data_IF_616256900008
#
_entry.id   IF_616256900008
#
_cell.length_a   1.000
_cell.length_b   1.000
_cell.length_c   1.000
_cell.angle_alpha   90.00
_cell.angle_beta   90.00
_cell.angle_gamma   90.00
#
_symmetry.space_group_name_H-M   'P 1'
#
loop_
_entity.id
_entity.type
_entity.pdbx_description
1 polymer ?
#
# COMPACT_ATOMS: atom_id res chain seq x y z
N UNK A 1 24.19 10.91 29.28
CA UNK A 1 24.32 9.47 29.51
C UNK A 1 22.80 8.62 29.93
N UNK A 2 21.82 9.22 30.06
CA UNK A 2 20.38 8.82 31.26
C UNK A 2 19.69 8.74 29.20
N UNK A 3 19.68 10.12 28.56
CA UNK A 3 19.18 9.69 27.18
C UNK A 3 20.18 8.98 26.23
N UNK A 4 21.03 8.91 26.00
CA UNK A 4 22.15 8.15 25.31
C UNK A 4 21.86 6.75 25.51
N UNK A 5 21.63 6.23 26.84
CA UNK A 5 20.77 4.70 27.03
C UNK A 5 19.84 4.47 26.43
N UNK A 6 18.61 5.04 26.52
CA UNK A 6 17.41 5.03 26.32
C UNK A 6 17.46 5.62 24.38
N UNK A 7 18.14 6.06 23.74
CA UNK A 7 18.03 6.14 22.85
C UNK A 7 18.83 5.20 21.71
N UNK A 8 19.89 4.19 22.32
CA UNK A 8 20.52 3.18 22.26
C UNK A 8 19.66 2.07 22.08
N UNK A 9 18.53 1.95 23.61
CA UNK A 9 17.83 0.72 23.96
C UNK A 9 16.81 0.70 22.40
N UNK A 10 16.09 2.05 22.28
CA UNK A 10 14.96 1.81 20.84
C UNK A 10 15.83 1.79 19.71
N UNK A 11 17.25 1.84 19.37
CA UNK A 11 17.74 1.84 17.89
C UNK A 11 18.07 0.07 17.73
N UNK A 12 18.27 -0.44 18.98
CA UNK A 12 18.45 -1.97 18.75
C UNK A 12 17.19 -2.74 18.46
N UNK A 13 15.95 -2.40 19.33
CA UNK A 13 14.83 -2.93 19.22
C UNK A 13 13.83 -2.48 17.56
N UNK A 14 14.14 -1.54 17.26
CA UNK A 14 13.54 -1.21 15.87
C UNK A 14 14.76 -2.05 14.91
N UNK A 15 15.82 -2.03 14.84
CA UNK A 15 16.40 -3.01 14.20
C UNK A 15 16.26 -4.70 13.92
N UNK A 16 15.76 -5.22 15.48
CA UNK A 16 15.28 -6.27 15.93
C UNK A 16 13.55 -6.36 14.91
N UNK A 17 12.88 -5.78 15.04
CA UNK A 17 11.71 -5.81 14.58
C UNK A 17 11.72 -5.32 13.09
N UNK A 18 12.85 -4.50 12.53
CA UNK A 18 13.04 -4.56 11.11
C UNK A 18 13.98 -6.10 10.55
N UNK A 19 14.92 -6.55 11.04
CA UNK A 19 15.32 -7.97 10.85
C UNK A 19 13.92 -8.89 10.86
N UNK A 20 12.72 -8.87 11.93
CA UNK A 20 12.17 -9.73 11.75
C UNK A 20 11.42 -9.99 10.59
N UNK A 21 10.44 -8.52 10.46
CA UNK A 21 9.78 -8.61 9.46
C UNK A 21 10.39 -8.41 7.85
N UNK A 22 11.36 -8.25 7.67
CA UNK A 22 12.77 -8.67 6.85
C UNK A 22 12.70 -9.79 6.37
N UNK A 23 12.54 -11.29 7.41
CA UNK A 23 12.58 -12.15 7.64
C UNK A 23 11.59 -13.14 6.59
N UNK A 24 10.33 -12.53 7.06
CA UNK A 24 9.46 -12.55 6.06
C UNK A 24 9.04 -12.74 4.75
N UNK A 25 9.60 -13.49 3.71
CA UNK A 25 9.30 -13.85 2.02
C UNK A 25 8.32 -13.30 1.66
N UNK A 26 7.19 -13.56 2.23
CA UNK A 26 5.81 -12.94 1.44
C UNK A 26 5.86 -11.53 1.55
N UNK A 27 6.13 -10.80 2.97
CA UNK A 27 5.61 -9.51 3.26
C UNK A 27 7.27 -8.69 2.18
N UNK A 28 8.18 -9.39 2.53
CA UNK A 28 9.51 -8.82 1.73
C UNK A 28 8.92 -8.71 0.34
N UNK A 29 8.41 -9.84 -0.19
CA UNK A 29 8.13 -10.10 -1.57
C UNK A 29 7.03 -8.79 -2.43
N UNK A 30 5.93 -8.85 -1.25
CA UNK A 30 4.81 -7.23 -1.65
C UNK A 30 5.52 -6.03 -1.49
N UNK A 31 6.64 -6.13 -0.43
CA UNK A 31 7.30 -4.87 -0.47
C UNK A 31 7.86 -4.52 -1.71
N UNK A 32 8.45 -5.08 -2.34
CA UNK A 32 9.30 -5.18 -3.25
C UNK A 32 8.63 -4.93 -4.72
N UNK A 33 7.58 -5.50 -4.42
CA UNK A 33 6.42 -5.32 -5.58
C UNK A 33 5.43 -4.00 -6.07
N UNK A 34 5.74 -3.82 -4.33
CA UNK A 34 5.18 -2.17 -4.59
C UNK A 34 6.27 -1.29 -4.95
N UNK A 35 7.34 -1.13 -4.15
CA UNK A 35 8.68 -0.06 -5.17
C UNK A 35 9.09 -0.36 -6.37
N UNK A 36 8.82 -1.97 -7.63
CA UNK A 36 8.64 -2.23 -8.49
C UNK A 36 7.55 -1.76 -9.37
N UNK A 37 6.54 -1.79 -8.88
CA UNK A 37 5.43 -0.48 -9.78
C UNK A 37 5.86 0.65 -9.02
N UNK A 38 5.99 1.29 -8.30
CA UNK A 38 6.28 3.03 -8.42
C UNK A 38 7.53 3.47 -8.97
N UNK A 39 8.89 1.87 -8.82
CA UNK A 39 9.52 2.99 -9.92
C UNK A 39 9.09 2.55 -11.47
N UNK A 40 8.33 1.61 -12.03
CA UNK A 40 7.95 1.40 -13.55
C UNK A 40 7.01 3.07 -13.67
N UNK A 41 6.10 3.26 -12.63
CA UNK A 41 5.29 4.46 -12.82
C UNK A 41 6.17 5.73 -13.26
N UNK A 42 7.29 6.27 -12.39
CA UNK A 42 8.03 6.67 -12.37
C UNK A 42 8.56 6.79 -14.42
N UNK A 43 9.05 5.79 -14.62
CA UNK A 43 9.92 5.21 -15.78
C UNK A 43 8.53 5.59 -17.04
N UNK A 44 7.61 5.41 -16.73
CA UNK A 44 5.80 5.49 -17.75
C UNK A 44 6.19 6.83 -17.62
N UNK A 45 6.15 7.29 -16.21
CA UNK A 45 5.83 9.67 -16.67
C UNK A 45 7.06 9.89 -17.63
N UNK A 46 8.42 9.58 -17.08
CA UNK A 46 9.35 10.34 -17.87
C UNK A 46 9.48 10.05 -19.36
N UNK A 47 8.42 8.59 -20.07
CA UNK A 47 8.59 8.80 -21.31
C UNK A 47 8.00 8.59 -22.45
N UNK A 48 6.61 8.79 -21.51
CA UNK A 48 5.22 9.00 -22.52
C UNK A 48 4.44 10.09 -21.51
N UNK A 49 4.70 10.75 -20.61
CA UNK A 49 4.46 12.12 -19.91
C UNK A 49 3.11 11.40 -19.26
N UNK A 50 2.91 10.25 -19.30
CA UNK A 50 1.20 9.67 -18.13
C UNK A 50 1.65 10.20 -17.30
N UNK A 51 0.70 10.47 -16.63
CA UNK A 51 0.42 11.21 -14.32
C UNK A 51 0.53 9.90 -13.79
N UNK A 52 1.37 9.94 -12.86
CA UNK A 52 1.59 9.08 -12.12
C UNK A 52 0.06 8.24 -11.32
N UNK A 53 -0.60 9.24 -10.99
CA UNK A 53 -1.95 9.13 -10.66
C UNK A 53 -2.91 9.14 -11.44
N UNK A 54 -3.29 9.93 -12.15
CA UNK A 54 -3.82 9.98 -13.35
C UNK A 54 -3.76 9.42 -14.90
N UNK A 55 -3.97 8.15 -14.66
CA UNK A 55 -4.05 7.68 -16.29
C UNK A 55 -4.98 8.29 -17.26
N UNK A 56 -4.76 7.60 -18.40
CA UNK A 56 -5.93 7.92 -19.28
C UNK A 56 -7.53 7.45 -19.17
N UNK A 57 -7.13 5.79 -19.09
CA UNK A 57 -8.10 4.88 -18.46
C UNK A 57 -8.91 5.77 -17.78
N UNK A 58 -7.85 6.31 -16.27
CA UNK A 58 -8.61 6.20 -14.77
C UNK A 58 -9.80 8.02 -15.41
N UNK A 59 -8.64 8.72 -15.79
CA UNK A 59 -9.56 10.16 -16.51
C UNK A 59 -10.87 9.51 -17.25
N UNK A 60 -10.86 8.74 -18.09
CA UNK A 60 -12.11 8.07 -18.92
C UNK A 60 -13.13 8.16 -17.62
N UNK A 61 -12.85 6.96 -17.07
CA UNK A 61 -13.67 6.10 -15.83
C UNK A 61 -14.32 7.39 -15.10
N UNK A 62 -13.63 8.43 -14.48
CA UNK A 62 -14.46 9.68 -13.72
C UNK A 62 -15.21 10.23 -14.42
N UNK A 63 -15.50 10.35 -16.04
CA UNK A 63 -16.34 11.13 -16.63
C UNK A 63 -17.47 10.34 -17.43
N UNK A 64 -17.78 8.89 -16.59
CA UNK A 64 -18.68 8.13 -16.75
C UNK A 64 -19.95 8.29 -16.44
N UNK A 65 -21.05 7.83 -17.73
CA UNK A 65 -22.16 7.90 -17.18
C UNK A 65 -22.76 7.96 -16.14
N UNK A 66 -22.13 6.55 -16.13
CA UNK A 66 -22.62 5.76 -14.69
C UNK A 66 -22.25 5.78 -12.98
N UNK A 67 -23.21 6.79 -12.36
CA UNK A 67 -22.25 7.25 -11.15
C UNK A 67 -21.28 6.19 -10.60
N UNK A 68 -21.85 4.68 -10.17
CA UNK A 68 -20.77 3.84 -9.75
C UNK A 68 -19.95 3.91 -9.91
N UNK A 69 -20.04 3.39 -11.43
CA UNK A 69 -18.26 3.67 -11.97
C UNK A 69 -17.30 4.74 -11.86
N UNK A 70 -18.24 6.30 -12.02
CA UNK A 70 -17.39 7.90 -11.43
C UNK A 70 -16.53 7.80 -10.20
N UNK A 71 -18.19 7.30 -9.42
CA UNK A 71 -17.69 6.89 -7.51
C UNK A 71 -16.45 6.01 -7.41
N UNK A 72 -16.44 4.99 -7.86
CA UNK A 72 -14.98 4.25 -7.71
C UNK A 72 -13.71 4.24 -8.27
N UNK A 73 -14.11 4.96 -9.69
CA UNK A 73 -12.70 6.03 -10.08
C UNK A 73 -12.23 6.86 -9.30
N UNK A 74 -13.27 7.67 -8.67
CA UNK A 74 -12.90 8.87 -7.36
C UNK A 74 -11.84 8.13 -6.34
N UNK A 75 -12.56 7.33 -5.97
CA UNK A 75 -12.58 6.72 -4.84
C UNK A 75 -10.85 5.97 -5.20
N UNK A 76 -10.50 4.95 -6.21
CA UNK A 76 -9.12 4.94 -6.76
C UNK A 76 -7.89 5.86 -6.93
N UNK A 77 -8.63 6.91 -7.53
CA UNK A 77 -7.92 8.13 -7.84
C UNK A 77 -7.10 8.97 -6.51
N UNK A 78 -7.96 8.73 -5.19
CA UNK A 78 -7.58 9.54 -4.12
C UNK A 78 -6.80 8.29 -3.56
N UNK A 79 -6.67 6.98 -4.04
CA UNK A 79 -5.58 5.55 -2.91
C UNK A 79 -4.52 6.07 -3.81
N UNK A 80 -4.58 5.98 -4.91
CA UNK A 80 -3.43 6.23 -6.37
C UNK A 80 -2.52 7.20 -6.07
N UNK A 81 -3.15 8.84 -5.38
CA UNK A 81 -2.84 9.41 -4.85
C UNK A 81 -1.58 9.89 -3.48
N UNK A 82 -2.47 9.00 -2.67
CA UNK A 82 -2.10 8.69 -1.17
C UNK A 82 -1.12 7.78 -1.25
N UNK A 83 -0.78 6.89 -2.28
CA UNK A 83 -0.08 5.69 -2.59
C UNK A 83 1.10 6.13 -3.10
N UNK A 84 1.35 7.04 -3.82
CA UNK A 84 2.63 7.87 -4.71
C UNK A 84 3.13 9.08 -3.76
N UNK A 85 2.29 9.27 -2.73
CA UNK A 85 2.78 10.31 -1.88
C UNK A 85 3.65 9.94 -0.64
N UNK A 86 3.09 8.53 -0.25
CA UNK A 86 3.99 7.62 0.58
C UNK A 86 4.82 6.66 -0.21
N UNK A 87 4.68 6.78 -1.46
CA UNK A 87 6.26 6.28 -1.91
C UNK A 87 7.10 6.90 -1.80
N UNK A 88 6.60 8.53 -2.44
CA UNK A 88 8.24 9.45 -2.14
C UNK A 88 8.31 9.67 -0.93
N UNK A 89 7.84 9.44 0.32
CA UNK A 89 8.02 9.45 1.90
C UNK A 89 8.62 8.05 2.86
N UNK A 90 8.77 7.09 0.62
CA UNK A 90 9.28 5.95 1.62
C UNK A 90 8.91 5.06 2.69
N UNK A 91 7.90 5.28 3.23
CA UNK A 91 6.38 4.60 3.77
C UNK A 91 5.74 4.11 3.51
N UNK A 92 5.34 2.87 4.18
CA UNK A 92 4.20 1.61 3.86
C UNK A 92 2.88 1.60 4.92
N UNK A 93 1.71 2.34 4.20
CA UNK A 93 0.58 2.24 5.15
C UNK A 93 0.31 1.14 5.05
N UNK A 94 -0.27 0.75 6.46
CA UNK A 94 -0.87 -0.38 6.96
C UNK A 94 -2.08 -0.81 5.70
N UNK A 95 -2.65 0.10 5.20
CA UNK A 95 -4.09 -0.29 4.11
C UNK A 95 -3.02 -0.84 2.66
N UNK A 96 -1.73 -0.39 2.97
CA UNK A 96 -1.23 -1.04 1.49
C UNK A 96 -0.78 -2.65 1.41
N UNK A 97 -1.03 -3.30 2.88
CA UNK A 97 -0.70 -4.51 3.39
C UNK A 97 -2.14 -5.18 2.94
N UNK A 98 -1.92 -6.63 2.66
CA UNK A 98 -2.92 -7.25 2.73
C UNK A 98 -3.34 -7.99 4.03
N UNK A 99 -4.26 -8.32 4.33
CA UNK A 99 -5.09 -8.76 5.94
C UNK A 99 -3.83 -9.55 6.07
N UNK A 100 -3.68 -10.99 5.75
CA UNK A 100 -2.61 -11.99 6.30
C UNK A 100 -1.44 -11.38 6.29
N UNK A 101 -0.55 -10.61 5.84
CA UNK A 101 0.53 -9.95 5.81
C UNK A 101 0.44 -8.68 6.86
N UNK A 102 -0.43 -7.90 7.16
CA UNK A 102 -0.82 -7.39 8.31
C UNK A 102 -0.65 -7.82 9.59
N UNK A 103 -1.72 -9.03 9.23
CA UNK A 103 -1.91 -9.85 10.47
C UNK A 103 0.01 -10.41 10.89
N UNK A 104 0.76 -10.96 9.88
CA UNK A 104 1.90 -11.29 10.51
C UNK A 104 2.85 -10.50 10.70
N UNK A 105 2.38 -8.80 10.32
CA UNK A 105 3.56 -7.84 10.72
C UNK A 105 3.26 -7.16 12.36
N UNK A 106 1.94 -7.47 12.53
CA UNK A 106 1.78 -7.24 14.18
C UNK A 106 2.00 -8.18 15.11
N UNK A 107 1.66 -9.73 14.42
CA UNK A 107 2.38 -11.01 15.30
C UNK A 107 3.95 -10.21 15.65
N UNK A 108 4.42 -9.89 14.68
CA UNK A 108 6.29 -9.86 14.92
C UNK A 108 6.25 -8.10 15.86
N UNK A 109 5.23 -7.07 15.65
CA UNK A 109 5.83 -6.15 16.06
C UNK A 109 5.15 -6.31 17.90
N UNK A 110 3.82 -7.41 18.07
CA UNK A 110 3.85 -8.06 19.28
C UNK A 110 5.09 -9.06 19.87
N UNK A 111 5.81 -9.27 19.06
CA UNK A 111 6.77 -10.49 19.99
C UNK A 111 7.87 -9.35 20.38
N UNK A 112 8.02 -8.54 19.69
CA UNK A 112 9.55 -7.56 19.92
C UNK A 112 9.23 -7.17 21.39
N UNK A 113 7.79 -6.19 21.06
CA UNK A 113 6.69 -5.64 22.08
C UNK A 113 7.11 -6.34 24.10
N UNK A 114 6.58 -7.42 23.80
CA UNK A 114 6.72 -8.53 24.54
C UNK A 114 8.24 -9.02 25.81
N UNK A 115 9.15 -8.09 25.13
CA UNK A 115 10.57 -8.31 26.20
C UNK A 115 10.67 -7.19 26.92
N UNK A 116 9.59 -6.13 27.12
CA UNK A 116 9.47 -4.96 27.69
C UNK A 116 8.60 -4.73 29.10
N UNK A 117 8.76 -4.39 30.18
CA UNK A 117 7.86 -3.79 30.50
C UNK A 117 6.81 -3.48 30.50
N UNK A 118 5.07 -3.40 30.55
CA UNK A 118 4.32 -2.36 29.92
C UNK A 118 3.82 -2.88 28.20
N UNK A 119 5.19 -3.54 27.56
CA UNK A 119 4.71 -4.13 25.64
C UNK A 119 4.08 -4.37 25.32
N UNK A 120 3.59 -5.28 26.07
CA UNK A 120 2.11 -6.16 25.58
C UNK A 120 1.02 -5.52 25.60
N UNK A 121 1.24 -4.61 26.33
CA UNK A 121 -0.61 -3.92 26.75
C UNK A 121 -0.35 -2.96 25.65
N UNK A 122 0.75 -2.10 25.27
CA UNK A 122 1.17 -1.04 24.36
C UNK A 122 1.18 -1.68 23.36
N UNK A 123 1.51 -2.69 22.52
CA UNK A 123 1.33 -3.46 21.40
C UNK A 123 -0.05 -3.84 21.40
N UNK A 124 -0.80 -4.19 21.85
CA UNK A 124 -2.21 -4.88 21.98
C UNK A 124 -2.95 -3.21 21.61
N UNK A 125 -2.96 -2.46 22.50
CA UNK A 125 -3.57 -1.00 21.94
C UNK A 125 -3.04 -0.56 20.72
N UNK A 126 -1.76 -0.79 20.10
CA UNK A 126 -1.23 -0.45 19.13
C UNK A 126 -2.38 -1.46 17.64
N UNK A 127 -2.33 -2.55 18.22
CA UNK A 127 -2.83 -3.46 17.34
C UNK A 127 -4.48 -3.34 16.85
N UNK A 128 -4.96 -2.88 18.33
CA UNK A 128 -6.23 -2.25 18.39
C UNK A 128 -6.87 -1.16 17.17
N UNK A 129 -6.01 -0.37 17.03
CA UNK A 129 -6.13 1.27 16.81
C UNK A 129 -6.43 0.71 15.43
N UNK A 130 -5.00 0.04 14.93
CA UNK A 130 -4.48 -0.23 13.32
C UNK A 130 -5.45 -0.71 12.50
N UNK A 131 -5.61 -1.76 13.92
CA UNK A 131 -7.07 -3.18 13.08
C UNK A 131 -9.20 -2.13 12.90
N UNK A 132 -8.74 -1.13 13.84
CA UNK A 132 -10.19 -0.65 13.87
C UNK A 132 -9.83 0.56 12.66
N UNK A 133 -9.08 0.76 12.01
CA UNK A 133 -9.01 1.42 10.46
C UNK A 133 -8.90 0.69 9.67
N UNK A 134 -8.64 -0.11 9.49
CA UNK A 134 -8.01 -1.43 8.62
C UNK A 134 -9.00 -1.80 8.41
N UNK A 135 -9.00 -1.19 6.60
CA UNK A 135 -10.49 -2.03 5.38
C UNK A 135 -9.97 -2.69 4.41
N UNK A 136 -9.63 -3.94 4.07
CA UNK A 136 -9.16 -4.12 3.00
C UNK A 136 -9.95 -3.95 1.25
N UNK A 137 -11.08 -3.95 1.87
CA UNK A 137 -12.06 -3.38 0.78
C UNK A 137 -12.29 -2.18 0.37
N UNK A 138 -11.52 -1.20 1.14
CA UNK A 138 -11.07 0.29 0.73
C UNK A 138 -9.99 0.68 0.40
N UNK A 139 -8.84 -0.70 0.58
CA UNK A 139 -7.04 -0.61 -0.42
C UNK A 139 -7.40 -0.55 -1.62
N UNK A 140 -5.85 0.05 -1.86
CA UNK A 140 -5.83 0.64 -3.25
C UNK A 140 -5.93 -0.74 -4.50
N UNK A 141 -5.50 -1.46 -3.69
CA UNK A 141 -5.68 -3.15 -4.77
C UNK A 141 -6.86 -3.15 -5.25
N UNK A 142 -7.82 -3.28 -4.12
CA UNK A 142 -9.30 -3.85 -4.22
C UNK A 142 -9.82 -3.07 -5.03
N UNK A 143 -9.97 -1.31 -4.83
CA UNK A 143 -10.57 -0.79 -5.29
C UNK A 143 -10.24 -0.71 -7.34
N UNK A 144 -8.89 -1.16 -7.36
CA UNK A 144 -8.23 -0.92 -8.75
C UNK A 144 -8.92 -2.53 -9.20
N UNK A 145 -8.90 -3.36 -8.34
CA UNK A 145 -9.36 -4.93 -8.82
C UNK A 145 -11.11 -5.05 -9.02
N UNK A 146 -11.86 -3.78 -8.46
CA UNK A 146 -13.46 -3.79 -8.64
C UNK A 146 -13.37 -2.94 -9.65
N UNK A 147 -12.42 -1.90 -10.28
CA UNK A 147 -12.46 -1.24 -11.50
C UNK A 147 -12.10 -1.48 -12.94
N UNK A 148 -11.02 -2.71 -12.44
CA UNK A 148 -10.91 -4.24 -13.78
C UNK A 148 -11.87 -4.87 -14.05
N UNK A 149 -12.43 -5.58 -13.03
CA UNK A 149 -13.56 -6.22 -13.09
C UNK A 149 -14.68 -5.82 -13.29
N UNK A 150 -15.24 -4.43 -13.29
CA UNK A 150 -16.34 -3.78 -13.74
C UNK A 150 -16.41 -2.99 -15.09
N UNK A 151 -14.77 -3.06 -16.12
CA UNK A 151 -15.04 -3.06 -17.14
C UNK A 151 -14.98 -4.13 -18.37
N UNK A 152 -15.38 -4.69 -17.66
CA UNK A 152 -16.09 -6.29 -18.55
C UNK A 152 -15.39 -6.45 -19.80
N UNK A 153 -15.92 -6.31 -21.19
CA UNK A 153 -15.87 -6.45 -22.71
C UNK A 153 -14.54 -5.15 -22.79
N UNK A 154 -14.62 -3.86 -22.32
CA UNK A 154 -13.49 -3.44 -22.24
C UNK A 154 -11.99 -3.14 -21.24
N UNK A 155 -12.00 -4.72 -20.00
CA UNK A 155 -10.85 -4.96 -19.99
C UNK A 155 -9.51 -5.19 -20.42
N UNK A 156 -9.91 -4.86 -22.41
CA UNK A 156 -8.74 -4.98 -23.18
C UNK A 156 -8.18 -3.52 -23.41
N UNK A 157 -8.59 -2.48 -22.88
CA UNK A 157 -8.07 -1.25 -23.16
C UNK A 157 -7.18 -1.34 -21.62
N UNK A 158 -7.65 -1.77 -20.66
CA UNK A 158 -6.15 -2.15 -19.27
C UNK A 158 -5.13 -2.97 -19.81
N UNK A 159 -5.36 -3.66 -21.15
CA UNK A 159 -4.31 -4.24 -20.58
C UNK A 159 -2.86 -3.60 -21.73
N UNK A 160 -3.20 -1.96 -21.88
CA UNK A 160 -2.43 -1.06 -22.50
C UNK A 160 -1.96 0.02 -21.58
N UNK A 161 -0.59 -0.66 -21.05
CA UNK A 161 0.08 0.00 -19.94
C UNK A 161 0.18 1.63 -20.43
N UNK A 162 0.26 2.24 -21.71
CA UNK A 162 0.02 3.85 -21.58
C UNK A 162 -1.57 4.22 -21.69
N UNK A 163 -2.37 3.75 -21.48
CA UNK A 163 -3.56 4.02 -21.49
C UNK A 163 -4.10 4.05 -19.53
N UNK A 164 -3.91 2.40 -19.77
CA UNK A 164 -4.24 2.20 -18.10
C UNK A 164 -3.30 2.83 -16.89
N UNK A 165 -1.94 2.96 -17.13
CA UNK A 165 -1.50 3.03 -16.21
C UNK A 165 -0.86 2.22 -15.63
N UNK A 166 0.39 1.77 -14.94
CA UNK A 166 1.04 0.71 -14.32
C UNK A 166 0.22 0.02 -13.21
N UNK A 167 -0.67 0.37 -12.44
CA UNK A 167 -1.07 0.34 -11.12
C UNK A 167 -2.07 -0.58 -11.94
N UNK A 168 -3.25 -0.09 -12.99
CA UNK A 168 -4.16 -0.82 -13.30
C UNK A 168 -3.83 -2.07 -14.37
N UNK A 169 -2.59 -1.78 -15.11
CA UNK A 169 -2.08 -3.09 -15.66
C UNK A 169 -1.69 -3.95 -15.33
N UNK A 170 -0.97 -3.88 -14.16
CA UNK A 170 -0.81 -5.14 -12.87
C UNK A 170 -1.73 -5.42 -12.40
N UNK A 171 -2.87 -4.65 -12.29
CA UNK A 171 -3.72 -5.23 -11.23
C UNK A 171 -5.00 -6.33 -12.57
N UNK A 172 -4.69 -5.88 -13.85
CA UNK A 172 -5.84 -6.73 -14.93
C UNK A 172 -5.27 -8.37 -15.27
#
# INVERSE_FOLDING_TARGET
LHEDTLTAGMGGEISALIAALAADAALLGHVHALALEWQLTERLQARMAIDPVLSPLLQALLGSPDPATASLAMHALAAQARFGQSQRRMQLPPGELPADLLHAALLALRAQAATRADGERRASAAEAAIRAEYDESRSRIALLSRLVTGLGQGAVAALTVGHAGVAIFLTA
#
